data_IF_868452540856
#
_entry.id   IF_868452540856
#
_cell.length_a   1.000
_cell.length_b   1.000
_cell.length_c   1.000
_cell.angle_alpha   90.00
_cell.angle_beta   90.00
_cell.angle_gamma   90.00
#
_symmetry.space_group_name_H-M   'P 1'
#
loop_
_entity.id
_entity.type
_entity.pdbx_description
1 polymer ?
#
# COMPACT_ATOMS: atom_id res chain seq x y z
N UNK A 1 -11.28 14.20 -10.55
CA UNK A 1 -9.26 14.14 -10.53
C UNK A 1 -8.39 14.26 -9.27
N UNK A 2 -9.70 15.00 -8.28
CA UNK A 2 -9.44 14.90 -6.81
C UNK A 2 -8.90 13.52 -6.20
N UNK A 3 -9.43 12.47 -5.80
CA UNK A 3 -9.21 11.05 -5.18
C UNK A 3 -8.33 10.60 -6.19
N UNK A 4 -8.04 10.42 -7.31
CA UNK A 4 -6.88 10.06 -8.52
C UNK A 4 -5.52 10.08 -7.78
N UNK A 5 -5.84 12.00 -7.33
CA UNK A 5 -4.39 12.36 -6.50
C UNK A 5 -4.02 12.38 -5.42
N UNK A 6 -5.45 11.61 -4.75
CA UNK A 6 -5.09 11.86 -3.09
C UNK A 6 -4.25 10.06 -2.90
N UNK A 7 -4.60 9.16 -4.40
CA UNK A 7 -4.04 8.03 -4.16
C UNK A 7 -2.65 7.80 -4.71
N UNK A 8 -2.24 8.70 -5.68
CA UNK A 8 -0.82 8.96 -6.23
C UNK A 8 0.04 9.36 -5.18
N UNK A 9 -0.60 9.91 -4.13
CA UNK A 9 0.35 11.21 -3.22
C UNK A 9 -0.13 10.70 -1.63
N UNK A 10 -0.80 9.56 -2.09
CA UNK A 10 -0.79 8.70 -0.74
C UNK A 10 0.41 8.81 0.12
N UNK A 11 0.67 8.81 1.60
CA UNK A 11 1.66 9.24 2.50
C UNK A 11 0.99 8.73 3.58
N UNK A 12 1.75 7.65 4.71
CA UNK A 12 1.36 7.30 5.70
C UNK A 12 1.64 8.45 6.69
N UNK A 13 0.72 9.05 7.65
CA UNK A 13 1.16 9.89 8.66
C UNK A 13 1.74 9.50 9.90
N UNK A 14 2.61 10.35 10.45
CA UNK A 14 3.60 9.57 11.42
C UNK A 14 3.21 9.17 12.80
N UNK A 15 1.84 9.55 12.90
CA UNK A 15 1.20 8.62 14.09
C UNK A 15 0.11 7.26 13.33
N UNK A 16 0.48 7.42 12.67
CA UNK A 16 -1.25 6.61 11.58
C UNK A 16 -0.03 4.89 11.99
N UNK A 17 -0.79 3.89 12.37
CA UNK A 17 -0.22 2.44 12.33
C UNK A 17 -0.40 2.23 10.76
N UNK A 18 0.45 0.81 10.41
CA UNK A 18 0.36 0.61 8.98
C UNK A 18 -1.18 0.05 8.45
N UNK A 19 -1.99 -0.39 9.65
CA UNK A 19 -3.47 -1.04 9.16
C UNK A 19 -4.38 0.70 9.09
N UNK A 20 -4.26 1.19 9.66
CA UNK A 20 -5.07 1.90 9.61
C UNK A 20 -4.84 3.11 8.47
N UNK A 21 -3.28 3.05 8.06
CA UNK A 21 -3.17 3.78 6.39
C UNK A 21 -3.19 2.57 5.54
N UNK A 22 -3.44 1.30 5.51
CA UNK A 22 -4.21 0.32 4.71
C UNK A 22 -5.11 0.22 4.15
N UNK A 23 -6.56 0.18 5.31
CA UNK A 23 -7.67 1.06 5.20
C UNK A 23 -7.78 2.39 5.10
N UNK A 24 -7.14 2.84 5.14
CA UNK A 24 -7.30 4.59 4.17
C UNK A 24 -6.98 4.29 2.94
N UNK A 25 -6.23 3.86 2.48
CA UNK A 25 -5.56 3.45 1.48
C UNK A 25 -6.88 2.54 0.33
N UNK A 26 -7.10 1.59 0.87
CA UNK A 26 -8.34 0.70 0.06
C UNK A 26 -9.28 1.83 0.24
N UNK A 27 -10.10 2.31 1.17
CA UNK A 27 -10.91 3.47 1.07
C UNK A 27 -11.25 4.78 0.16
N UNK A 28 -9.77 4.97 -0.28
CA UNK A 28 -9.44 6.20 -1.13
C UNK A 28 -9.64 5.09 -2.56
N UNK A 29 -9.29 4.33 -2.79
CA UNK A 29 -9.50 3.42 -3.99
C UNK A 29 -11.16 3.03 -4.21
N UNK A 30 -11.87 2.61 -2.98
CA UNK A 30 -13.21 2.32 -3.24
C UNK A 30 -13.90 3.14 -3.50
N UNK A 31 -13.69 4.43 -3.00
CA UNK A 31 -14.31 5.81 -3.10
C UNK A 31 -13.84 6.57 -4.95
N UNK A 32 -12.65 5.74 -5.62
CA UNK A 32 -12.68 6.09 -6.79
C UNK A 32 -12.43 4.94 -8.01
N UNK A 33 -13.83 4.28 -7.84
CA UNK A 33 -13.79 3.16 -8.84
C UNK A 33 -13.31 2.44 -10.20
N UNK A 34 -13.22 4.41 -10.83
CA UNK A 34 -12.70 4.54 -12.12
C UNK A 34 -11.38 4.87 -11.74
N UNK A 35 -10.46 4.57 -11.25
CA UNK A 35 -9.07 5.45 -11.19
C UNK A 35 -8.16 5.23 -11.98
N UNK A 36 -8.54 3.65 -12.23
CA UNK A 36 -7.50 3.23 -13.91
C UNK A 36 -6.01 2.75 -13.66
N UNK A 37 -5.66 2.54 -12.21
CA UNK A 37 -4.77 1.93 -11.59
C UNK A 37 -4.15 0.62 -11.80
N UNK A 38 -3.87 0.12 -12.28
CA UNK A 38 -3.44 -1.59 -12.00
C UNK A 38 -3.34 -2.07 -10.30
N UNK A 39 -3.03 -3.39 -10.09
CA UNK A 39 -3.19 -3.72 -8.93
C UNK A 39 -1.46 -3.74 -8.48
N UNK A 40 -0.59 -3.39 -9.45
CA UNK A 40 0.99 -3.63 -9.23
C UNK A 40 1.05 -2.51 -9.04
N UNK A 41 0.25 -1.36 -9.54
CA UNK A 41 0.29 0.15 -9.43
C UNK A 41 -0.39 0.95 -8.27
N UNK A 42 -0.73 0.36 -7.56
CA UNK A 42 -1.86 0.36 -6.11
C UNK A 42 -0.53 -0.19 -5.51
N UNK A 43 0.44 -1.53 -5.46
CA UNK A 43 1.03 -1.81 -4.34
C UNK A 43 2.25 -0.90 -4.33
N UNK A 44 2.39 -0.72 -5.48
CA UNK A 44 3.84 0.26 -5.67
C UNK A 44 3.95 1.66 -4.94
N UNK A 45 2.78 2.01 -5.18
CA UNK A 45 2.00 3.55 -4.45
C UNK A 45 2.11 3.27 -3.02
N UNK A 46 1.04 2.82 -2.45
CA UNK A 46 1.28 2.27 -1.29
C UNK A 46 2.66 1.81 -0.32
N UNK A 47 3.36 0.78 -1.02
CA UNK A 47 4.83 0.51 -0.28
C UNK A 47 5.79 1.92 -0.11
N UNK A 48 5.72 2.68 -1.16
CA UNK A 48 6.40 3.98 -1.50
C UNK A 48 6.16 5.14 -0.64
N UNK A 49 4.52 5.17 -0.32
CA UNK A 49 4.24 5.51 1.05
C UNK A 49 4.19 5.70 2.11
N UNK A 50 4.59 4.42 2.57
CA UNK A 50 4.93 3.92 4.19
C UNK A 50 6.26 4.87 4.68
N UNK A 51 6.19 4.74 6.14
CA UNK A 51 7.72 4.85 6.80
C UNK A 51 8.89 3.41 6.21
N UNK A 52 9.63 3.78 6.45
CA UNK A 52 11.11 3.40 6.63
C UNK A 52 10.43 1.59 7.46
N UNK A 53 10.18 1.82 8.61
CA UNK A 53 10.19 0.62 9.84
C UNK A 53 9.20 -0.11 8.69
N UNK A 54 8.14 0.42 8.29
CA UNK A 54 7.06 -0.58 7.64
C UNK A 54 7.44 -1.02 6.46
N UNK A 55 8.29 -0.05 5.66
CA UNK A 55 8.46 -1.07 4.39
C UNK A 55 9.78 -1.96 4.81
N UNK A 56 10.63 -2.18 5.73
CA UNK A 56 11.61 -2.90 6.76
C UNK A 56 10.65 -3.88 6.45
N UNK A 57 9.74 -3.99 7.19
CA UNK A 57 8.74 -5.12 7.89
C UNK A 57 8.06 -5.74 6.67
N UNK A 58 8.06 -5.18 5.78
CA UNK A 58 7.77 -5.99 4.41
C UNK A 58 8.33 -6.62 3.67
N UNK A 59 9.59 -6.01 3.81
CA UNK A 59 10.64 -6.74 3.30
C UNK A 59 10.90 -7.80 3.79
N UNK A 60 11.19 -7.82 5.02
CA UNK A 60 11.69 -8.98 6.10
C UNK A 60 10.73 -10.07 5.41
N UNK A 61 9.25 -9.25 5.81
CA UNK A 61 8.24 -10.66 5.59
C UNK A 61 8.19 -11.11 4.13
N UNK A 62 8.74 -10.51 2.89
CA UNK A 62 9.15 -10.77 1.61
C UNK A 62 9.76 -12.06 1.48
N UNK A 63 11.27 -11.79 2.69
CA UNK A 63 12.24 -12.95 2.56
C UNK A 63 12.98 -11.97 1.22
N UNK A 64 12.85 -10.68 0.29
CA UNK A 64 13.79 -10.30 -0.52
C UNK A 64 12.96 -8.92 -0.42
N UNK A 65 13.40 -7.69 -1.77
CA UNK A 65 12.36 -6.78 -2.05
C UNK A 65 10.98 -6.80 -2.36
N UNK A 66 10.14 -6.15 -1.27
CA UNK A 66 8.83 -6.82 -1.50
C UNK A 66 7.75 -6.12 -2.73
N UNK A 67 8.48 -5.29 -3.71
CA UNK A 67 8.30 -5.09 -5.07
C UNK A 67 8.54 -5.64 -6.24
N UNK A 68 9.58 -6.86 -5.68
CA UNK A 68 10.27 -8.20 -6.54
C UNK A 68 9.16 -8.98 -7.26
N UNK A 69 8.52 -9.14 -5.74
CA UNK A 69 7.66 -10.15 -5.63
C UNK A 69 6.11 -9.69 -6.47
N UNK A 70 5.33 -10.59 -6.82
CA UNK A 70 4.35 -10.84 -7.69
C UNK A 70 2.97 -10.34 -6.98
N UNK A 71 2.08 -9.52 -7.45
CA UNK A 71 1.21 -9.17 -6.71
C UNK A 71 0.28 -9.56 -5.93
N UNK A 72 -0.29 -10.61 -6.32
CA UNK A 72 -0.54 -11.72 -5.44
C UNK A 72 0.31 -12.41 -4.19
N UNK A 73 1.11 -12.12 -3.73
CA UNK A 73 2.05 -12.19 -2.69
C UNK A 73 2.37 -11.03 -1.93
N UNK A 74 2.57 -10.06 -2.92
CA UNK A 74 2.47 -8.46 -2.30
C UNK A 74 1.33 -8.41 -1.13
N UNK A 75 0.23 -8.63 -1.96
CA UNK A 75 -1.51 -8.01 -1.13
C UNK A 75 -1.29 -9.62 0.11
N UNK A 76 -0.91 -10.78 -0.27
CA UNK A 76 -0.61 -11.58 0.91
C UNK A 76 -0.20 -11.12 2.09
N UNK A 77 1.16 -10.20 2.30
CA UNK A 77 1.94 -10.10 3.25
C UNK A 77 1.33 -8.67 3.43
N UNK A 78 1.16 -7.82 3.02
CA UNK A 78 -0.01 -6.93 3.79
C UNK A 78 -0.96 -7.14 4.21
N UNK A 79 -1.40 -7.94 4.20
CA UNK A 79 -2.84 -8.36 4.42
C UNK A 79 -2.82 -9.36 5.57
N UNK A 80 -1.76 -10.15 5.51
CA UNK A 80 -0.82 -11.14 6.66
C UNK A 80 -0.55 -10.25 8.02
N UNK A 81 0.39 -8.80 8.02
CA UNK A 81 1.12 -8.24 8.56
C UNK A 81 -0.65 -6.57 8.77
N UNK A 82 -1.44 -6.47 8.21
CA UNK A 82 -2.90 -6.08 8.41
C UNK A 82 -3.76 -6.66 9.54
N UNK A 83 -3.48 -7.90 10.00
CA UNK A 83 -4.24 -8.79 11.13
C UNK A 83 -3.74 -8.32 12.61
#
# INVERSE_FOLDING_TARGET
MHLRNEITNFLQNPNETFNEAWERFKDLLRQCPHHGFSELHQLDTFYNALNTNDQDALDSAAGENFLDKIPRECLSIIESKSK
#
